data_IF_531539813937
#
_entry.id   IF_531539813937
#
_cell.length_a   1.000
_cell.length_b   1.000
_cell.length_c   1.000
_cell.angle_alpha   90.00
_cell.angle_beta   90.00
_cell.angle_gamma   90.00
#
_symmetry.space_group_name_H-M   'P 1'
#
loop_
_entity.id
_entity.type
_entity.pdbx_description
1 polymer ?
#
# COMPACT_ATOMS: atom_id res chain seq x y z
N UNK A 1 -7.39 -13.59 17.31
CA UNK A 1 -7.75 -13.75 18.61
C UNK A 1 -7.98 -12.84 19.48
N UNK A 2 -8.30 -12.65 20.56
CA UNK A 2 -8.55 -11.95 21.93
C UNK A 2 -7.03 -12.37 22.87
N UNK A 3 -7.25 -11.54 24.09
CA UNK A 3 -6.23 -11.32 24.86
C UNK A 3 -6.33 -12.57 25.59
N UNK A 4 -7.78 -13.20 25.90
CA UNK A 4 -8.21 -13.91 26.87
C UNK A 4 -8.25 -15.12 25.98
N UNK A 5 -8.26 -15.68 24.96
CA UNK A 5 -8.11 -16.50 24.37
C UNK A 5 -6.76 -17.20 23.94
N UNK A 6 -5.70 -16.18 23.87
CA UNK A 6 -4.45 -16.49 23.98
C UNK A 6 -3.65 -16.64 25.33
N UNK A 7 -4.69 -16.21 26.47
CA UNK A 7 -3.72 -16.31 27.63
C UNK A 7 -4.37 -18.01 28.06
N UNK A 8 -5.35 -18.37 27.50
CA UNK A 8 -6.05 -19.42 27.79
C UNK A 8 -5.66 -20.97 26.78
N UNK A 9 -4.82 -20.15 25.89
CA UNK A 9 -3.45 -21.19 25.05
C UNK A 9 -2.40 -21.14 25.76
N UNK A 10 -2.00 -19.94 26.37
CA UNK A 10 -0.42 -19.80 26.98
C UNK A 10 -0.38 -20.96 28.11
N UNK A 11 -1.71 -21.60 29.25
CA UNK A 11 -2.14 -21.61 30.18
C UNK A 11 -2.02 -23.30 29.88
N UNK A 12 -1.83 -23.50 29.00
CA UNK A 12 -2.03 -25.40 28.64
C UNK A 12 -0.70 -25.30 28.72
N UNK A 13 0.55 -24.58 28.49
CA UNK A 13 1.85 -24.85 28.46
C UNK A 13 2.60 -24.09 29.83
N UNK A 14 2.15 -23.43 30.53
CA UNK A 14 2.37 -22.55 31.74
C UNK A 14 1.64 -21.83 32.51
N UNK A 15 1.39 -21.98 33.65
CA UNK A 15 0.15 -21.66 34.82
C UNK A 15 0.32 -20.18 35.38
N UNK A 16 0.07 -19.18 34.66
CA UNK A 16 0.01 -17.65 34.89
C UNK A 16 -0.20 -17.45 36.51
N UNK A 17 0.26 -17.89 37.26
CA UNK A 17 0.13 -17.70 38.79
C UNK A 17 1.02 -16.36 39.71
N UNK A 18 1.61 -15.92 38.59
CA UNK A 18 2.59 -14.94 39.28
C UNK A 18 2.37 -13.44 38.47
N UNK A 19 2.60 -12.55 38.51
CA UNK A 19 2.83 -11.38 37.83
C UNK A 19 3.76 -10.96 36.97
N UNK A 20 4.83 -11.99 37.10
CA UNK A 20 6.19 -11.61 36.16
C UNK A 20 5.84 -12.56 34.93
N UNK A 21 4.64 -13.92 35.10
CA UNK A 21 4.25 -14.70 33.89
C UNK A 21 2.81 -13.98 33.53
N UNK A 22 2.00 -13.25 34.13
CA UNK A 22 1.30 -12.60 33.00
C UNK A 22 1.80 -11.62 32.07
N UNK A 23 2.80 -10.55 33.42
CA UNK A 23 3.72 -9.63 32.07
C UNK A 23 4.08 -10.46 30.77
N UNK A 24 4.83 -11.53 31.24
CA UNK A 24 5.15 -12.08 30.39
C UNK A 24 4.38 -12.45 28.90
N UNK A 25 3.35 -12.89 29.62
CA UNK A 25 2.26 -13.47 28.53
C UNK A 25 1.81 -12.16 27.67
N UNK A 26 1.23 -11.10 28.58
CA UNK A 26 0.99 -9.65 27.68
C UNK A 26 1.59 -9.08 26.57
N UNK A 27 3.48 -9.46 26.64
CA UNK A 27 4.26 -9.22 25.94
C UNK A 27 4.39 -10.11 24.49
N UNK A 28 4.31 -11.36 25.51
CA UNK A 28 3.82 -12.43 23.94
C UNK A 28 2.67 -12.45 23.19
N UNK A 29 1.76 -11.58 24.08
CA UNK A 29 0.74 -11.51 22.84
C UNK A 29 0.79 -10.49 21.97
N UNK A 30 1.48 -9.79 22.61
CA UNK A 30 1.98 -8.12 21.71
C UNK A 30 2.55 -8.46 20.80
N UNK A 31 3.28 -9.27 20.89
CA UNK A 31 4.48 -9.84 20.00
C UNK A 31 3.85 -10.53 18.72
N UNK A 32 2.58 -11.31 19.10
CA UNK A 32 1.80 -12.15 18.38
C UNK A 32 0.84 -11.16 17.94
N UNK A 33 0.51 -10.34 18.33
CA UNK A 33 -0.35 -9.55 17.31
C UNK A 33 0.51 -8.91 16.70
N UNK A 34 2.02 -8.28 16.50
CA UNK A 34 2.68 -7.61 15.62
C UNK A 34 3.13 -8.71 14.40
N UNK A 35 3.36 -9.99 14.93
CA UNK A 35 3.52 -10.87 13.88
C UNK A 35 2.71 -11.07 12.89
N UNK A 36 1.13 -10.96 13.06
CA UNK A 36 0.07 -10.70 12.75
C UNK A 36 0.04 -9.61 11.58
N UNK A 37 0.11 -8.69 12.25
CA UNK A 37 0.31 -7.25 11.18
C UNK A 37 0.79 -7.47 10.25
N UNK A 38 2.29 -7.97 10.59
CA UNK A 38 3.54 -8.36 9.85
C UNK A 38 3.34 -9.20 8.68
N UNK A 39 2.31 -10.24 8.75
CA UNK A 39 2.76 -11.73 8.15
C UNK A 39 1.63 -11.15 6.57
N UNK A 40 0.81 -9.80 6.96
CA UNK A 40 -0.30 -9.41 6.27
C UNK A 40 0.46 -8.29 5.32
N UNK A 41 1.44 -8.03 5.33
CA UNK A 41 2.49 -6.42 5.10
C UNK A 41 3.05 -6.59 3.47
N UNK A 42 3.26 -5.64 3.25
CA UNK A 42 3.43 -5.35 1.97
C UNK A 42 5.00 -6.45 1.42
N UNK A 43 4.94 -7.15 0.54
CA UNK A 43 6.16 -7.96 -0.21
C UNK A 43 6.67 -7.73 -1.16
N UNK A 44 8.37 -7.73 -0.94
CA UNK A 44 9.28 -7.02 -2.15
C UNK A 44 8.94 -7.80 -3.54
N UNK A 45 8.60 -7.32 -4.34
CA UNK A 45 8.59 -7.60 -5.61
C UNK A 45 10.37 -8.11 -6.17
N UNK A 46 10.58 -8.98 -4.87
CA UNK A 46 12.34 -9.61 -5.24
C UNK A 46 11.74 -10.73 -6.87
N UNK A 47 13.13 -9.75 -8.03
CA UNK A 47 13.72 -11.02 -9.11
C UNK A 47 12.54 -10.62 -10.23
N UNK A 48 12.05 -9.91 -10.61
CA UNK A 48 11.40 -9.74 -12.11
C UNK A 48 12.83 -9.23 -12.86
N UNK A 49 13.77 -9.80 -12.71
CA UNK A 49 14.74 -9.44 -13.32
C UNK A 49 14.49 -9.88 -14.83
N UNK A 50 13.19 -10.04 -15.26
CA UNK A 50 12.93 -9.80 -16.71
C UNK A 50 11.37 -9.95 -16.44
N UNK A 51 10.47 -8.77 -16.09
CA UNK A 51 9.12 -8.74 -16.70
C UNK A 51 8.92 -8.84 -18.07
N UNK A 52 9.10 -10.41 -18.17
CA UNK A 52 9.12 -11.04 -19.60
C UNK A 52 7.17 -11.10 -20.37
N UNK A 53 6.63 -10.33 -19.24
CA UNK A 53 4.88 -9.96 -19.51
C UNK A 53 5.22 -8.54 -20.39
N UNK A 54 4.62 -8.57 -21.41
CA UNK A 54 3.82 -7.25 -22.11
C UNK A 54 3.86 -6.55 -21.50
N UNK A 55 2.67 -7.26 -21.05
CA UNK A 55 1.66 -6.63 -19.89
C UNK A 55 2.72 -5.53 -18.59
N UNK A 56 3.47 -5.93 -18.07
CA UNK A 56 4.00 -5.15 -17.17
C UNK A 56 4.71 -3.81 -17.84
N UNK A 57 5.66 -4.24 -19.15
CA UNK A 57 6.29 -3.51 -19.45
C UNK A 57 5.23 -2.48 -20.28
N UNK A 58 4.35 -2.78 -20.82
CA UNK A 58 3.29 -1.77 -21.21
C UNK A 58 2.66 -1.24 -19.98
N UNK A 59 2.16 -1.76 -19.10
CA UNK A 59 1.88 -0.51 -18.08
C UNK A 59 2.69 0.13 -17.41
N UNK A 60 3.92 -0.12 -17.49
CA UNK A 60 4.80 0.14 -16.94
C UNK A 60 5.24 1.90 -18.18
N UNK A 61 5.24 1.92 -18.97
CA UNK A 61 5.49 2.51 -20.19
C UNK A 61 4.52 3.46 -20.24
N UNK A 62 3.32 2.79 -20.22
CA UNK A 62 1.91 3.80 -20.41
C UNK A 62 1.83 4.99 -18.90
N UNK A 63 1.81 4.54 -17.76
CA UNK A 63 1.82 5.34 -16.42
C UNK A 63 3.34 6.08 -16.24
N UNK A 64 4.07 5.72 -16.87
CA UNK A 64 5.75 6.20 -16.75
C UNK A 64 6.36 5.93 -15.37
N UNK A 65 6.03 4.17 -15.12
CA UNK A 65 6.58 3.90 -13.24
C UNK A 65 8.08 3.75 -14.11
N UNK A 66 8.82 3.93 -14.82
CA UNK A 66 10.27 3.43 -15.04
C UNK A 66 10.52 5.12 -15.39
N UNK A 67 10.12 6.09 -14.90
CA UNK A 67 10.51 7.31 -14.90
C UNK A 67 10.03 7.82 -13.26
N UNK A 68 10.06 7.37 -12.53
CA UNK A 68 10.28 7.80 -11.18
C UNK A 68 11.36 8.31 -10.77
N UNK A 69 11.30 9.00 -10.18
CA UNK A 69 12.84 9.91 -9.42
C UNK A 69 12.47 9.55 -8.09
N UNK A 70 13.91 10.07 -7.14
CA UNK A 70 13.93 9.91 -5.72
C UNK A 70 13.52 10.81 -4.86
N UNK A 71 12.35 12.01 -5.76
CA UNK A 71 11.44 12.89 -4.95
C UNK A 71 9.96 12.13 -5.51
N UNK A 72 9.26 11.16 -6.10
CA UNK A 72 8.33 10.70 -6.37
C UNK A 72 8.17 9.04 -5.21
N UNK A 73 7.04 9.47 -5.31
CA UNK A 73 6.47 8.63 -4.15
C UNK A 73 5.14 8.08 -6.07
N UNK A 74 5.08 6.76 -6.61
CA UNK A 74 4.12 5.69 -7.06
C UNK A 74 3.30 4.91 -6.37
N UNK A 75 1.96 5.42 -6.24
CA UNK A 75 0.73 3.95 -5.85
C UNK A 75 -0.20 3.76 -7.19
N UNK A 76 -0.45 2.39 -7.14
CA UNK A 76 -0.98 1.91 -8.52
C UNK A 76 -2.12 1.11 -7.42
N UNK A 77 -2.95 0.66 -7.63
CA UNK A 77 -4.09 0.28 -7.41
C UNK A 77 -4.84 -0.88 -8.80
N UNK A 78 -4.69 -1.66 -8.92
CA UNK A 78 -5.15 -2.91 -10.53
C UNK A 78 -5.97 -3.61 -9.71
N UNK A 79 -7.43 -3.49 -10.06
CA UNK A 79 -8.39 -4.05 -9.47
C UNK A 79 -8.65 -5.00 -10.36
N UNK A 80 -9.08 -6.50 -10.33
CA UNK A 80 -9.61 -7.59 -11.81
C UNK A 80 -10.32 -6.69 -12.62
N UNK A 81 -11.23 -5.89 -12.08
CA UNK A 81 -12.25 -4.82 -13.31
C UNK A 81 -12.31 -3.72 -13.56
N UNK A 82 -12.26 -3.20 -14.45
CA UNK A 82 -11.78 -1.47 -14.05
C UNK A 82 -12.81 -0.51 -13.06
N UNK A 83 -11.73 0.65 -13.17
CA UNK A 83 -11.18 1.28 -13.40
C UNK A 83 -9.59 1.11 -12.38
N UNK A 84 -8.83 1.28 -13.56
CA UNK A 84 -6.97 1.23 -12.38
C UNK A 84 -6.74 3.02 -12.00
N UNK A 85 -6.07 2.31 -10.87
CA UNK A 85 -5.82 4.06 -10.45
C UNK A 85 -5.01 4.03 -10.17
N UNK A 86 -3.77 5.27 -10.45
CA UNK A 86 -2.34 5.24 -10.05
C UNK A 86 -2.49 7.00 -9.18
N UNK A 87 -1.80 7.07 -8.04
CA UNK A 87 -1.34 8.53 -7.36
C UNK A 87 0.35 8.24 -7.62
N UNK A 88 0.78 9.50 -8.23
CA UNK A 88 1.99 10.31 -8.19
C UNK A 88 1.95 11.00 -7.18
N UNK A 89 3.28 11.13 -5.98
CA UNK A 89 3.24 12.32 -4.92
C UNK A 89 4.42 13.00 -5.24
N UNK A 90 4.72 13.86 -5.64
CA UNK A 90 6.13 14.48 -5.95
C UNK A 90 6.58 15.65 -5.02
N UNK A 91 7.55 15.46 -4.35
CA UNK A 91 7.56 16.50 -3.55
C UNK A 91 8.69 17.55 -4.15
N UNK A 92 8.00 18.83 -3.83
CA UNK A 92 8.72 19.87 -5.22
C UNK A 92 8.93 20.84 -3.86
N UNK A 93 10.11 21.47 -3.26
CA UNK A 93 10.55 22.71 -2.25
C UNK A 93 9.74 22.20 -1.18
N UNK A 94 8.35 23.22 -1.33
CA UNK A 94 7.55 23.24 -0.01
C UNK A 94 6.11 23.00 -0.17
N UNK A 95 6.00 22.24 -1.15
CA UNK A 95 4.60 21.46 -1.32
C UNK A 95 4.90 20.00 -1.94
N UNK A 96 3.86 18.97 -1.99
CA UNK A 96 3.53 18.00 -2.82
C UNK A 96 2.71 17.62 -3.55
N UNK A 97 2.91 17.83 -4.46
CA UNK A 97 2.23 17.76 -6.15
C UNK A 97 1.28 16.39 -5.96
N UNK A 98 0.08 16.21 -6.00
CA UNK A 98 -0.41 15.06 -6.27
C UNK A 98 -0.96 14.99 -7.83
N UNK A 99 -0.47 14.08 -8.84
CA UNK A 99 -1.25 13.71 -10.23
C UNK A 99 -2.01 12.14 -9.72
N UNK A 100 -3.24 12.48 -9.66
CA UNK A 100 -4.14 11.37 -9.65
C UNK A 100 -4.45 10.79 -11.52
N UNK A 101 -4.08 9.40 -11.63
CA UNK A 101 -4.44 9.20 -13.15
C UNK A 101 -5.14 7.80 -13.20
N UNK A 102 -6.84 8.20 -13.94
CA UNK A 102 -7.35 6.92 -13.22
C UNK A 102 -7.83 6.95 -15.36
N UNK A 103 -7.40 5.00 -15.30
CA UNK A 103 -7.93 4.36 -16.61
C UNK A 103 -8.99 3.92 -16.65
N UNK A 104 -9.94 4.39 -17.38
CA UNK A 104 -11.80 3.77 -17.90
C UNK A 104 -11.80 2.76 -17.69
N UNK A 105 -10.73 2.16 -18.72
CA UNK A 105 -10.75 0.57 -18.97
C UNK A 105 -9.34 -0.30 -18.73
N UNK A 106 -9.90 -1.69 -17.73
CA UNK A 106 -8.58 -2.22 -17.51
C UNK A 106 -7.90 -2.44 -18.23
N UNK A 107 -6.73 -2.93 -17.92
CA UNK A 107 -5.47 -2.87 -19.21
C UNK A 107 -5.45 -4.49 -19.71
N UNK A 108 -5.77 -5.44 -18.60
CA UNK A 108 -6.51 -6.57 -19.03
C UNK A 108 -7.76 -6.63 -20.56
N UNK A 109 -8.56 -5.62 -20.50
CA UNK A 109 -9.59 -5.71 -21.49
C UNK A 109 -9.46 -4.77 -22.61
N UNK A 110 -8.00 -4.36 -22.85
CA UNK A 110 -7.15 -3.22 -23.20
C UNK A 110 -6.15 -4.76 -24.28
N UNK A 111 -5.57 -5.76 -23.57
CA UNK A 111 -4.65 -6.54 -24.01
C UNK A 111 -5.21 -7.57 -24.64
N UNK A 112 -6.30 -8.13 -23.99
CA UNK A 112 -7.07 -9.42 -24.89
C UNK A 112 -7.98 -8.69 -25.93
N UNK A 113 -8.62 -7.48 -25.78
CA UNK A 113 -9.06 -7.11 -27.07
C UNK A 113 -8.62 -6.36 -28.19
N UNK A 114 -7.47 -6.36 -28.15
CA UNK A 114 -6.10 -6.28 -29.38
C UNK A 114 -6.51 -4.56 -30.07
N UNK A 115 -7.40 -3.88 -28.50
CA UNK A 115 -7.51 -2.56 -29.21
C UNK A 115 -6.26 -1.71 -29.47
N UNK A 116 -6.36 -1.09 -30.16
CA UNK A 116 -5.30 0.06 -30.65
C UNK A 116 -5.24 1.47 -30.19
N UNK A 117 -6.77 1.68 -28.92
CA UNK A 117 -7.30 2.54 -28.80
C UNK A 117 -6.80 2.91 -27.46
N UNK A 118 -6.08 3.82 -26.63
CA UNK A 118 -5.16 3.81 -25.57
C UNK A 118 -6.99 4.32 -24.68
N UNK A 119 -7.02 3.79 -23.65
CA UNK A 119 -8.16 4.15 -22.77
C UNK A 119 -7.61 5.29 -22.28
N UNK A 120 -8.97 6.21 -21.96
CA UNK A 120 -8.96 7.35 -21.37
C UNK A 120 -8.44 7.74 -20.45
N UNK A 121 -7.28 7.92 -20.12
CA UNK A 121 -6.51 8.79 -19.16
C UNK A 121 -7.18 9.69 -18.34
N UNK A 122 -7.86 9.85 -18.00
CA UNK A 122 -8.37 11.13 -16.60
C UNK A 122 -7.25 11.46 -15.53
N UNK A 123 -6.79 12.92 -16.04
CA UNK A 123 -5.61 13.23 -15.30
C UNK A 123 -6.28 14.32 -14.23
N UNK A 124 -6.33 14.33 -12.86
CA UNK A 124 -6.37 15.05 -12.00
C UNK A 124 -5.26 15.56 -10.94
N UNK A 125 -5.18 16.84 -10.82
CA UNK A 125 -3.75 17.14 -9.77
C UNK A 125 -4.39 17.68 -8.56
N UNK A 126 -3.67 17.84 -6.99
CA UNK A 126 -3.93 18.32 -5.87
C UNK A 126 -2.86 18.81 -5.29
N UNK A 127 -2.77 19.18 -4.49
CA UNK A 127 -1.67 19.47 -3.60
C UNK A 127 -2.11 19.60 -2.09
N UNK A 128 -0.55 18.59 -1.40
CA UNK A 128 -0.58 18.42 -0.01
C UNK A 128 0.16 19.32 0.80
N UNK A 129 -0.26 19.76 2.00
CA UNK A 129 0.48 20.65 2.86
C UNK A 129 1.80 19.99 3.50
N UNK A 130 3.29 20.86 3.30
CA UNK A 130 4.09 20.13 3.67
C UNK A 130 4.40 19.41 4.50
N UNK A 131 3.73 19.61 5.49
CA UNK A 131 3.61 18.16 6.71
C UNK A 131 2.95 17.38 6.81
N UNK A 132 1.67 17.12 5.83
CA UNK A 132 1.09 16.34 5.28
C UNK A 132 1.76 15.43 4.39
N UNK A 133 2.64 15.77 3.93
CA UNK A 133 3.02 15.55 3.08
C UNK A 133 4.52 14.71 2.98
N UNK A 134 4.62 15.18 4.48
CA UNK A 134 6.37 14.41 5.01
C UNK A 134 5.88 13.47 5.55
N UNK A 135 4.65 13.09 6.54
CA UNK A 135 4.07 12.14 6.98
C UNK A 135 3.75 10.93 5.96
N UNK A 136 3.42 11.16 5.07
CA UNK A 136 2.36 9.96 4.04
C UNK A 136 3.91 10.00 3.27
N UNK A 137 4.99 10.73 2.84
CA UNK A 137 5.73 9.95 2.28
C UNK A 137 7.17 9.24 3.34
N UNK A 138 7.23 9.77 4.25
CA UNK A 138 7.91 8.81 5.75
C UNK A 138 7.37 7.07 5.99
N UNK A 139 5.87 7.22 5.89
CA UNK A 139 5.14 5.82 6.16
C UNK A 139 5.49 5.12 4.83
N UNK A 140 5.35 5.32 4.26
CA UNK A 140 5.17 4.75 2.51
C UNK A 140 6.86 4.40 2.44
N UNK A 141 7.65 5.43 2.43
CA UNK A 141 8.89 4.71 2.28
C UNK A 141 9.49 3.61 3.03
N UNK A 142 8.99 3.83 4.71
CA UNK A 142 9.15 2.38 5.81
C UNK A 142 8.36 1.97 5.33
N UNK A 143 7.46 1.59 4.63
CA UNK A 143 6.85 0.93 4.18
C UNK A 143 7.28 -0.23 3.08
N UNK A 144 8.02 0.76 1.82
CA UNK A 144 8.56 0.04 1.41
C UNK A 144 9.88 -1.11 2.01
N UNK A 145 10.88 -0.35 2.76
CA UNK A 145 11.78 -0.74 3.37
C UNK A 145 11.98 -1.81 4.13
N UNK A 146 10.30 -2.15 5.11
CA UNK A 146 10.59 -3.08 6.06
C UNK A 146 9.36 -4.18 5.38
N UNK A 147 8.95 -4.06 3.96
CA UNK A 147 7.90 -5.01 3.64
C UNK A 147 8.64 -6.45 4.07
N UNK A 148 8.40 -7.35 3.62
CA UNK A 148 8.52 -8.81 4.07
C UNK A 148 7.80 -9.68 3.56
N UNK A 149 9.04 -10.79 2.93
CA UNK A 149 8.66 -11.76 2.00
C UNK A 149 7.05 -12.79 2.43
N UNK A 150 6.25 -12.91 1.66
CA UNK A 150 5.24 -13.45 1.37
C UNK A 150 5.72 -15.04 2.10
N UNK A 151 4.41 -15.86 3.14
CA UNK A 151 4.98 -17.27 3.26
C UNK A 151 3.63 -17.92 2.63
N UNK A 152 3.82 -18.38 1.30
CA UNK A 152 3.67 -19.09 0.43
C UNK A 152 2.10 -20.13 0.45
N UNK A 153 1.56 -19.70 1.39
CA UNK A 153 0.23 -20.88 1.72
C UNK A 153 -1.09 -20.06 1.07
N UNK A 154 -0.91 -19.20 0.38
CA UNK A 154 -2.67 -18.61 -0.29
C UNK A 154 -2.16 -18.98 -1.52
N UNK A 155 -3.43 -19.29 -2.22
CA UNK A 155 -3.86 -18.80 -3.33
C UNK A 155 -5.06 -18.11 -3.74
N UNK A 156 -4.87 -16.60 -4.22
CA UNK A 156 -5.50 -15.71 -4.14
C UNK A 156 -6.48 -15.93 -5.68
N UNK A 157 -7.69 -15.63 -5.84
CA UNK A 157 -8.13 -16.15 -6.84
C UNK A 157 -9.34 -14.55 -7.31
N UNK A 158 -9.39 -13.61 -7.71
CA UNK A 158 -9.82 -12.29 -8.15
C UNK A 158 -9.72 -11.17 -7.13
N UNK A 159 -9.20 -10.13 -7.06
CA UNK A 159 -9.20 -9.10 -6.10
C UNK A 159 -8.10 -7.94 -6.54
N UNK A 160 -7.98 -7.04 -5.85
CA UNK A 160 -7.62 -5.61 -6.65
C UNK A 160 -5.66 -5.93 -6.06
N UNK A 161 -4.96 -5.79 -6.50
CA UNK A 161 -3.74 -5.72 -6.54
C UNK A 161 -3.23 -4.27 -5.73
N UNK A 162 -2.19 -4.26 -5.35
CA UNK A 162 -1.70 -2.80 -4.47
C UNK A 162 -0.71 -2.66 -4.66
N UNK A 163 0.55 -1.65 -5.17
CA UNK A 163 1.76 -1.23 -5.36
C UNK A 163 2.33 -0.20 -4.90
N UNK A 164 2.89 0.24 -4.37
CA UNK A 164 4.21 0.96 -4.30
C UNK A 164 5.77 1.08 -4.89
N UNK A 165 5.77 2.19 -5.48
CA UNK A 165 7.39 2.00 -5.97
C UNK A 165 7.69 3.46 -5.47
N UNK A 166 9.23 3.21 -5.16
CA UNK A 166 10.20 4.62 -4.66
C UNK A 166 11.33 4.03 -5.36
N UNK A 167 12.41 5.30 -5.45
CA UNK A 167 13.60 4.88 -5.85
C UNK A 167 14.27 5.12 -3.95
N UNK A 168 14.89 4.17 -3.94
CA UNK A 168 16.01 3.99 -2.28
C UNK A 168 17.28 4.24 -2.68
N UNK A 169 17.85 4.77 -2.20
CA UNK A 169 19.31 4.33 -2.18
C UNK A 169 19.71 4.31 -3.61
N UNK A 170 19.65 5.15 -4.77
CA UNK A 170 19.46 4.76 -6.08
C UNK A 170 19.24 4.05 -6.86
N UNK A 171 18.07 3.39 -5.97
CA UNK A 171 17.88 1.71 -6.71
C UNK A 171 16.04 2.02 -6.74
N UNK A 172 15.13 1.27 -7.51
CA UNK A 172 14.06 1.64 -7.60
C UNK A 172 13.64 -0.01 -6.85
N UNK A 173 12.75 0.07 -5.55
CA UNK A 173 12.17 -0.67 -4.71
C UNK A 173 10.52 -0.65 -5.17
N UNK A 174 9.98 -1.89 -5.44
CA UNK A 174 8.86 -1.97 -5.74
C UNK A 174 8.49 -3.20 -5.20
N UNK A 175 7.40 -2.85 -4.04
CA UNK A 175 6.74 -3.86 -3.07
C UNK A 175 4.95 -3.57 -3.43
N UNK A 176 4.33 -5.14 -2.92
CA UNK A 176 3.31 -5.50 -3.55
C UNK A 176 2.43 -6.16 -2.81
N UNK A 177 1.15 -5.86 -2.48
CA UNK A 177 -0.22 -6.96 -1.51
C UNK A 177 -1.15 -7.32 -3.00
N UNK A 178 -1.88 -8.61 -2.65
CA UNK A 178 -2.90 -9.22 -3.09
C UNK A 178 -4.31 -9.34 -2.27
N UNK A 179 -4.98 -8.56 -2.38
CA UNK A 179 -6.52 -8.36 -1.19
C UNK A 179 -5.89 -7.56 -0.01
N UNK A 180 -6.77 -7.22 0.45
CA UNK A 180 -6.39 -6.41 2.11
C UNK A 180 -7.53 -7.12 3.11
N UNK A 181 -6.69 -7.56 4.04
CA UNK A 181 -7.00 -7.83 5.01
C UNK A 181 -7.52 -6.69 6.34
N UNK A 182 -8.97 -6.08 6.12
CA UNK A 182 -9.34 -4.85 7.16
C UNK A 182 -8.73 -4.84 8.28
N UNK A 183 -8.22 -3.91 8.22
CA UNK A 183 -7.64 -3.14 9.78
C UNK A 183 -6.53 -3.58 9.99
N UNK A 184 -5.11 -4.36 9.18
CA UNK A 184 -4.26 -4.93 8.67
C UNK A 184 -3.39 -3.43 8.39
N UNK A 185 -1.75 -3.36 8.79
CA UNK A 185 -1.02 -2.27 8.48
C UNK A 185 -1.04 -2.33 6.56
N UNK A 186 -0.95 -3.08 6.13
CA UNK A 186 -1.02 -3.11 4.06
C UNK A 186 -2.58 -1.89 4.62
N UNK A 187 -3.84 -2.77 4.76
CA UNK A 187 -4.97 -2.08 4.63
C UNK A 187 -5.15 -0.40 5.22
N UNK A 188 -4.90 -0.40 6.00
CA UNK A 188 -4.59 1.59 6.66
C UNK A 188 -3.55 2.08 5.56
N UNK A 189 -2.49 1.62 5.25
CA UNK A 189 -1.70 2.30 4.38
C UNK A 189 -2.09 2.21 3.05
N UNK A 190 -3.20 1.50 2.47
CA UNK A 190 -3.68 1.71 1.25
C UNK A 190 -5.30 2.63 1.25
N UNK A 191 -6.08 2.13 2.41
CA UNK A 191 -7.13 3.52 2.63
C UNK A 191 -6.54 4.55 2.97
N UNK A 192 -5.44 4.81 3.50
CA UNK A 192 -4.63 6.58 3.67
C UNK A 192 -4.84 6.67 2.00
N UNK A 193 -4.01 6.13 1.33
CA UNK A 193 -3.79 6.64 0.02
C UNK A 193 -4.81 6.81 -1.03
N UNK A 194 -5.79 6.11 -1.01
CA UNK A 194 -7.04 6.27 -1.74
C UNK A 194 -7.96 7.68 -1.20
N UNK A 195 -7.77 7.91 0.04
CA UNK A 195 -7.80 8.72 0.96
C UNK A 195 -7.18 10.21 0.18
N UNK A 196 -6.34 10.07 -0.14
CA UNK A 196 -5.01 11.06 -0.82
C UNK A 196 -5.14 11.22 -2.29
N UNK A 197 -6.25 10.18 -2.91
CA UNK A 197 -6.76 10.24 -4.19
C UNK A 197 -8.02 11.79 -4.60
N UNK A 198 -8.95 11.19 -3.19
CA UNK A 198 -10.16 12.13 -3.03
C UNK A 198 -9.79 13.54 -2.92
N UNK A 199 -8.67 13.93 -2.84
CA UNK A 199 -8.19 15.24 -2.45
C UNK A 199 -7.98 16.03 -4.16
N UNK A 200 -7.27 15.30 -5.05
CA UNK A 200 -7.78 15.67 -6.39
C UNK A 200 -9.03 15.56 -7.14
N UNK A 201 -9.88 14.79 -6.29
CA UNK A 201 -11.36 14.72 -6.99
C UNK A 201 -12.65 15.26 -6.06
N UNK A 202 -12.67 15.58 -5.27
CA UNK A 202 -13.67 16.29 -4.40
C UNK A 202 -13.28 17.65 -4.02
N UNK A 203 -14.54 18.22 -3.53
CA UNK A 203 -14.68 19.18 -3.94
C UNK A 203 -14.58 19.87 -1.99
N UNK A 204 -14.50 18.89 -1.05
CA UNK A 204 -14.41 18.92 0.80
C UNK A 204 -13.42 18.52 0.86
N UNK A 205 -12.58 19.21 0.69
CA UNK A 205 -10.71 19.17 1.25
C UNK A 205 -10.65 19.23 2.53
N UNK A 206 -11.28 20.00 3.44
CA UNK A 206 -11.06 19.87 4.85
C UNK A 206 -11.40 18.25 5.70
N UNK A 207 -12.64 18.28 5.20
CA UNK A 207 -13.25 16.76 5.99
C UNK A 207 -11.93 15.45 5.24
N UNK A 208 -11.75 15.60 3.84
CA UNK A 208 -10.57 14.44 3.44
C UNK A 208 -9.42 14.75 4.02
N UNK A 209 -8.72 16.05 4.49
CA UNK A 209 -7.53 16.13 5.11
C UNK A 209 -7.46 15.73 6.54
N UNK A 210 -8.30 15.99 7.09
CA UNK A 210 -9.00 15.18 8.62
C UNK A 210 -8.85 13.64 8.46
N UNK A 211 -9.60 12.67 8.00
CA UNK A 211 -9.78 11.78 7.39
C UNK A 211 -8.29 10.85 7.04
N UNK A 212 -7.39 11.73 6.69
CA UNK A 212 -6.37 11.61 6.28
C UNK A 212 -5.36 11.45 7.51
N UNK A 213 -5.44 12.13 8.12
CA UNK A 213 -4.53 12.69 9.40
C UNK A 213 -4.92 11.50 10.04
N UNK A 214 -6.35 10.82 10.65
CA UNK A 214 -6.90 9.54 11.19
C UNK A 214 -5.67 8.93 11.31
N UNK A 215 -5.99 8.35 9.43
CA UNK A 215 -5.54 7.15 8.99
C UNK A 215 -3.84 7.18 9.12
N UNK A 216 -3.13 8.65 9.37
CA UNK A 216 -1.92 8.36 9.36
C UNK A 216 -1.33 7.99 10.67
N UNK A 217 -2.52 8.33 11.67
CA UNK A 217 -2.02 7.51 12.98
C UNK A 217 -2.84 6.37 13.11
N UNK A 218 -3.53 5.59 12.12
CA UNK A 218 -3.53 3.94 12.50
C UNK A 218 -2.44 3.56 11.80
N UNK A 219 -1.75 4.19 10.91
CA UNK A 219 -0.80 3.37 10.01
C UNK A 219 1.04 3.54 10.65
N UNK A 220 0.88 4.35 11.47
CA UNK A 220 2.39 4.39 12.84
C UNK A 220 2.05 3.31 13.50
#
# INVERSE_FOLDING_TARGET
MTFEDFKKHFEQFAKLDTPEKLAFCKRKYKTYLQQQEDADFFEPLEGRKNADSVYENNLYDYLGFDKITKDQILFLAQPSFSPEYILVIEKSENRYLLTHRMMEESYWRIYFDKTDKIAEVITSMGYLSKTLGEQIFFIIETSIITARKHDPGYIVLDGTQFMLSKVVDGARQDVFKHGLLEGSKTDRVTQMLLAVIKLTTEDNLPEVEKEIERLITLAE
#
